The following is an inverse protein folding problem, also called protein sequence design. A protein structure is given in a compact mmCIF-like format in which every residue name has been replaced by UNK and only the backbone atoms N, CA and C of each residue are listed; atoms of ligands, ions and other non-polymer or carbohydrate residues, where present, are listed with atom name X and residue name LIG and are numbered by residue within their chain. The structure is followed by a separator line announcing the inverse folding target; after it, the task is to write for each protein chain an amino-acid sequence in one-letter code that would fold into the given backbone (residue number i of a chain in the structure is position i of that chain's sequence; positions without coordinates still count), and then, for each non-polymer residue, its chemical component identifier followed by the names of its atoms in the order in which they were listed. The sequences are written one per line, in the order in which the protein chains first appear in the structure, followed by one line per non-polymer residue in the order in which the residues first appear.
data_IF_084767697130
#
_entry.id   IF_084767697130
#
_cell.length_a   1.000
_cell.length_b   1.000
_cell.length_c   1.000
_cell.angle_alpha   90.00
_cell.angle_beta   90.00
_cell.angle_gamma   90.00
#
_symmetry.space_group_name_H-M   'P 1'
#
loop_
_entity.id
_entity.type
_entity.pdbx_description
1 polymer ?
#
# COMPACT_ATOMS: atom_id res chain seq x y z
N UNK A 1 29.74 -15.23 19.20
CA UNK A 1 29.82 -13.83 19.09
C UNK A 1 29.80 -13.46 17.53
N UNK A 2 28.77 -14.44 16.94
CA UNK A 2 28.01 -14.05 15.34
C UNK A 2 26.88 -13.77 15.54
N UNK A 3 25.84 -13.40 16.72
CA UNK A 3 24.38 -13.19 16.79
C UNK A 3 24.05 -12.40 17.09
N UNK A 4 24.91 -11.13 17.46
CA UNK A 4 24.57 -9.84 17.69
C UNK A 4 24.17 -8.62 16.57
N UNK A 5 25.00 -8.57 15.26
CA UNK A 5 25.21 -8.11 14.18
C UNK A 5 23.94 -7.70 13.50
N UNK A 6 23.00 -8.88 13.22
CA UNK A 6 21.68 -8.75 12.66
C UNK A 6 20.50 -7.77 12.98
N UNK A 7 20.87 -7.54 14.34
CA UNK A 7 19.12 -7.29 15.48
C UNK A 7 19.02 -5.49 15.35
N UNK A 8 20.72 -5.25 15.35
CA UNK A 8 20.56 -3.27 15.64
C UNK A 8 21.00 -2.52 14.51
N UNK A 9 19.84 -2.59 13.92
CA UNK A 9 20.99 -1.43 12.75
C UNK A 9 19.21 0.04 12.62
N UNK A 10 19.01 0.65 13.69
CA UNK A 10 18.47 1.92 13.79
C UNK A 10 19.34 2.91 12.24
N UNK A 11 18.91 3.18 11.72
CA UNK A 11 19.14 4.12 10.52
C UNK A 11 18.98 5.20 10.25
N UNK A 12 19.90 5.99 11.25
CA UNK A 12 19.77 7.61 11.51
C UNK A 12 19.34 8.05 9.62
N UNK A 13 17.93 8.34 9.05
CA UNK A 13 18.26 8.77 7.49
C UNK A 13 18.40 10.22 7.78
N UNK A 14 18.88 11.00 8.66
CA UNK A 14 19.45 12.63 8.25
C UNK A 14 20.84 12.36 8.16
N UNK A 15 21.59 11.71 8.24
CA UNK A 15 23.62 11.52 8.24
C UNK A 15 23.54 10.94 6.89
N UNK A 16 24.80 11.15 6.10
CA UNK A 16 25.41 10.74 5.54
C UNK A 16 24.65 11.27 3.88
N UNK A 17 25.12 10.86 2.64
CA UNK A 17 24.60 11.19 1.55
C UNK A 17 23.20 10.65 1.37
N UNK A 18 22.09 12.16 1.18
CA UNK A 18 20.94 11.54 1.21
C UNK A 18 20.40 10.60 -0.04
N UNK A 19 20.73 10.64 -1.43
CA UNK A 19 20.77 9.60 -1.97
C UNK A 19 20.97 8.40 -1.88
N UNK A 20 22.21 8.37 -1.27
CA UNK A 20 22.77 6.98 -0.82
C UNK A 20 21.77 6.37 0.49
N UNK A 21 21.53 6.88 1.33
CA UNK A 21 20.77 6.65 2.39
C UNK A 21 18.75 6.65 1.73
N UNK A 22 18.56 7.35 1.10
CA UNK A 22 17.17 7.18 0.65
C UNK A 22 17.22 5.39 -0.36
N UNK A 23 17.86 5.48 -1.40
CA UNK A 23 18.05 4.35 -1.76
C UNK A 23 18.05 3.11 -1.20
N UNK A 24 19.17 2.99 0.02
CA UNK A 24 19.51 1.44 0.72
C UNK A 24 18.53 1.50 1.59
N UNK A 25 17.24 2.77 1.94
CA UNK A 25 16.16 2.48 2.53
C UNK A 25 15.07 1.80 1.52
N UNK A 26 14.89 2.32 0.70
CA UNK A 26 13.64 2.42 -0.09
C UNK A 26 13.51 0.82 -1.28
N UNK A 27 14.87 0.82 -1.30
CA UNK A 27 15.23 -1.08 -2.34
C UNK A 27 14.56 -2.02 -1.43
N UNK A 28 14.66 -2.27 -0.09
CA UNK A 28 14.10 -3.60 0.30
C UNK A 28 12.28 -3.37 0.54
N UNK A 29 11.76 -1.86 0.51
CA UNK A 29 10.42 -1.86 0.41
C UNK A 29 9.79 -2.08 -0.77
N UNK A 30 10.96 -1.99 -2.04
CA UNK A 30 10.89 -2.45 -3.06
C UNK A 30 10.00 -3.84 -3.18
N UNK A 31 11.21 -4.73 -2.67
CA UNK A 31 11.25 -5.87 -3.15
C UNK A 31 10.17 -6.30 -2.23
N UNK A 32 9.63 -5.81 -1.15
CA UNK A 32 8.79 -6.08 -0.28
C UNK A 32 7.11 -6.52 -0.89
N UNK A 33 7.27 -5.58 -1.87
CA UNK A 33 6.16 -5.54 -3.02
C UNK A 33 6.26 -6.55 -3.87
N UNK A 34 7.57 -6.35 -4.81
CA UNK A 34 7.60 -7.57 -6.01
C UNK A 34 7.39 -8.93 -4.96
N UNK A 35 7.43 -9.60 -3.66
CA UNK A 35 7.11 -10.45 -2.63
C UNK A 35 5.80 -11.15 -2.64
N UNK A 36 5.34 -9.67 -2.15
CA UNK A 36 3.68 -9.50 -1.79
C UNK A 36 2.85 -9.88 -2.74
N UNK A 37 3.13 -9.25 -4.37
CA UNK A 37 2.68 -9.27 -5.73
C UNK A 37 2.82 -11.00 -5.98
N UNK A 38 4.23 -11.50 -5.86
CA UNK A 38 4.31 -13.02 -6.16
C UNK A 38 3.34 -13.71 -5.02
N UNK A 39 3.71 -13.56 -4.15
CA UNK A 39 2.70 -14.03 -2.95
C UNK A 39 0.84 -14.12 -3.28
N UNK A 40 0.57 -13.17 -3.51
CA UNK A 40 -1.31 -12.77 -4.46
C UNK A 40 -1.42 -13.87 -5.65
N UNK A 41 -0.37 -13.88 -6.18
CA UNK A 41 -0.12 -14.81 -7.44
C UNK A 41 -0.62 -15.97 -6.73
N UNK A 42 0.25 -16.55 -5.87
CA UNK A 42 0.82 -18.04 -5.85
C UNK A 42 -0.75 -18.31 -4.71
N UNK A 43 -1.16 -17.61 -3.95
CA UNK A 43 -2.29 -17.64 -3.33
C UNK A 43 -3.69 -17.98 -4.24
N UNK A 44 -4.02 -16.87 -5.35
CA UNK A 44 -5.13 -17.27 -6.16
C UNK A 44 -4.77 -18.94 -6.86
N UNK A 45 -3.69 -19.17 -7.49
CA UNK A 45 -3.10 -20.10 -8.04
C UNK A 45 -3.47 -21.38 -7.00
N UNK A 46 -3.31 -21.32 -5.63
CA UNK A 46 -3.76 -23.00 -4.77
C UNK A 46 -5.11 -22.74 -4.65
N UNK A 47 -5.81 -22.10 -4.31
CA UNK A 47 -7.78 -21.55 -4.75
C UNK A 47 -7.96 -22.08 -5.52
N UNK A 48 -7.58 -21.43 -7.00
CA UNK A 48 -7.78 -21.68 -8.22
C UNK A 48 -8.00 -23.49 -8.79
N UNK A 49 -6.73 -23.80 -8.30
CA UNK A 49 -6.30 -25.62 -9.16
C UNK A 49 -6.75 -26.02 -7.88
N UNK A 50 -6.61 -26.13 -6.35
CA UNK A 50 -7.08 -27.00 -5.10
C UNK A 50 -8.28 -27.31 -4.91
N UNK A 51 -8.66 -26.31 -5.14
CA UNK A 51 -10.36 -25.60 -4.59
C UNK A 51 -11.33 -26.05 -5.85
N UNK A 52 -11.39 -25.00 -6.96
CA UNK A 52 -11.82 -24.62 -7.98
C UNK A 52 -12.68 -23.64 -7.97
N UNK A 53 -13.46 -23.25 -9.16
CA UNK A 53 -13.75 -21.86 -9.15
C UNK A 53 -14.65 -21.25 -8.60
N UNK A 54 -15.54 -21.79 -7.46
CA UNK A 54 -16.50 -21.59 -6.74
C UNK A 54 -15.62 -20.82 -5.53
N UNK A 55 -14.79 -21.47 -5.09
CA UNK A 55 -14.15 -20.88 -3.85
C UNK A 55 -13.32 -19.87 -4.63
N UNK A 56 -12.90 -19.73 -5.74
CA UNK A 56 -12.07 -18.72 -6.63
C UNK A 56 -12.88 -17.41 -6.19
N UNK A 57 -13.90 -17.06 -6.37
CA UNK A 57 -14.59 -16.40 -6.92
C UNK A 57 -15.40 -15.88 -5.38
N UNK A 58 -15.95 -17.18 -4.38
CA UNK A 58 -15.88 -16.62 -3.34
C UNK A 58 -14.54 -15.62 -2.08
N UNK A 59 -13.18 -15.68 -2.43
CA UNK A 59 -12.50 -15.31 -1.93
C UNK A 59 -12.29 -14.01 -3.10
N UNK A 60 -12.48 -13.92 -3.99
CA UNK A 60 -12.73 -12.57 -4.54
C UNK A 60 -13.90 -11.34 -4.30
N UNK A 61 -14.95 -12.21 -4.03
CA UNK A 61 -15.67 -11.40 -3.58
C UNK A 61 -15.42 -10.83 -1.90
N UNK A 62 -15.11 -11.62 -1.00
CA UNK A 62 -14.61 -11.26 0.27
C UNK A 62 -13.66 -10.15 -0.19
N UNK A 63 -12.60 -10.42 -0.62
CA UNK A 63 -11.11 -9.43 -1.26
C UNK A 63 -11.39 -8.22 -1.35
N UNK A 64 -13.05 -7.81 -2.09
CA UNK A 64 -13.35 -5.98 -2.23
C UNK A 64 -13.59 -6.16 -0.78
N UNK A 65 -14.53 -6.53 0.23
CA UNK A 65 -14.79 -5.95 1.43
C UNK A 65 -13.26 -6.23 2.06
N UNK A 66 -12.50 -6.87 2.02
CA UNK A 66 -10.95 -6.74 2.72
C UNK A 66 -10.56 -5.35 2.63
N UNK A 67 -10.56 -5.15 1.11
CA UNK A 67 -9.59 -3.74 1.17
C UNK A 67 -10.45 -2.45 1.66
N UNK A 68 -11.56 -2.56 2.28
CA UNK A 68 -11.78 -1.22 3.41
C UNK A 68 -11.12 -1.63 4.41
N UNK A 69 -11.09 -2.81 5.13
CA UNK A 69 -10.22 -3.11 6.53
C UNK A 69 -9.21 -2.75 6.29
N UNK A 70 -7.97 -3.01 4.98
CA UNK A 70 -6.52 -2.87 4.63
C UNK A 70 -6.30 -1.31 4.77
N UNK A 71 -7.43 -0.47 3.99
CA UNK A 71 -7.53 1.14 4.14
C UNK A 71 -7.38 1.75 5.67
N UNK A 72 -7.53 0.70 6.54
CA UNK A 72 -7.83 1.51 7.73
C UNK A 72 -6.28 0.94 8.47
N UNK A 73 -6.13 -0.13 8.31
CA UNK A 73 -4.49 -0.67 8.60
C UNK A 73 -3.76 0.18 7.98
N UNK A 74 -3.82 0.50 6.52
CA UNK A 74 -2.58 0.99 6.24
C UNK A 74 -2.73 2.46 6.62
N UNK A 75 -3.75 3.30 6.75
CA UNK A 75 -3.84 4.93 7.42
C UNK A 75 -3.31 4.93 8.46
N UNK A 76 -3.76 4.14 9.76
CA UNK A 76 -2.73 3.35 10.97
C UNK A 76 -1.63 3.65 10.80
N UNK A 77 -0.78 2.64 9.90
CA UNK A 77 0.39 2.30 9.91
C UNK A 77 1.38 3.80 8.99
N UNK A 78 0.80 4.37 8.16
CA UNK A 78 1.65 6.00 7.73
C UNK A 78 1.13 7.03 8.66
N UNK A 79 0.02 7.63 9.56
CA UNK A 79 -0.19 8.38 10.66
C UNK A 79 0.99 8.10 11.64
N UNK A 80 1.29 7.11 12.20
CA UNK A 80 1.99 6.62 13.61
C UNK A 80 3.45 6.80 12.80
N UNK A 81 3.58 6.22 11.72
CA UNK A 81 5.57 6.38 10.94
C UNK A 81 5.70 7.46 10.97
N UNK A 82 4.82 8.38 10.38
CA UNK A 82 5.22 9.86 9.97
C UNK A 82 5.70 10.43 11.05
N UNK A 83 4.71 10.47 12.22
CA UNK A 83 4.86 10.90 13.57
C UNK A 83 5.56 10.48 14.08
N UNK A 84 6.37 9.31 14.30
CA UNK A 84 7.34 8.73 14.99
C UNK A 84 8.33 8.76 14.31
N UNK A 85 8.51 9.18 13.10
CA UNK A 85 9.71 9.47 12.16
C UNK A 85 10.26 10.62 12.25
N UNK A 86 9.46 11.57 13.08
CA UNK A 86 9.61 13.05 13.19
C UNK A 86 10.36 12.99 14.72
N UNK A 87 9.98 12.68 15.56
CA UNK A 87 10.24 12.45 16.58
C UNK A 87 11.38 11.76 16.84
N UNK A 88 11.86 10.76 16.16
CA UNK A 88 13.08 9.96 15.92
C UNK A 88 14.29 11.11 15.40
N UNK A 89 13.89 11.67 13.94
CA UNK A 89 15.01 12.75 13.73
C UNK A 89 15.12 13.72 14.72
N UNK A 90 13.77 14.33 15.74
CA UNK A 90 14.10 15.63 16.47
C UNK A 90 14.70 15.02 18.10
N UNK A 91 15.16 13.41 18.08
CA UNK A 91 15.65 12.70 19.23
C UNK A 91 14.60 13.01 20.19
N UNK A 92 13.70 13.42 20.44
CA UNK A 92 12.57 13.03 21.47
C UNK A 92 12.18 11.69 21.22
N UNK A 93 12.86 11.15 22.26
CA UNK A 93 12.79 9.38 22.07
C UNK A 93 11.73 9.09 23.42
N UNK A 94 11.98 10.25 24.00
CA UNK A 94 10.28 10.18 25.27
C UNK A 94 8.81 10.19 24.33
N UNK A 95 9.00 11.20 24.04
CA UNK A 95 7.90 11.17 23.19
C UNK A 95 7.38 10.58 21.94
N UNK A 96 8.50 10.13 21.59
CA UNK A 96 8.14 8.81 20.26
C UNK A 96 7.76 7.82 21.29
N UNK A 97 8.11 7.12 22.14
CA UNK A 97 7.78 6.05 22.74
C UNK A 97 6.11 6.40 23.09
N UNK A 98 5.80 7.51 23.79
CA UNK A 98 4.71 7.81 24.17
C UNK A 98 3.35 7.85 23.06
N UNK A 99 4.07 7.99 21.31
CA UNK A 99 3.76 7.89 20.41
C UNK A 99 3.61 6.79 19.93
N UNK A 100 4.46 5.71 20.12
CA UNK A 100 4.30 4.10 19.81
C UNK A 100 2.92 3.65 20.60
N UNK A 101 2.97 4.01 21.57
CA UNK A 101 1.84 2.92 23.26
C UNK A 101 0.65 3.69 22.55
N UNK A 102 0.52 5.56 22.23
CA UNK A 102 -0.76 5.86 21.91
C UNK A 102 -1.42 5.43 20.47
N UNK A 103 -0.32 5.05 19.49
CA UNK A 103 -0.89 4.56 18.29
C UNK A 103 -0.98 2.99 18.52
N UNK A 104 -0.59 2.41 19.27
CA UNK A 104 -0.87 1.06 19.94
C UNK A 104 -2.58 0.48 20.17
N UNK A 105 -2.38 1.63 21.48
CA UNK A 105 -4.02 1.74 21.98
C UNK A 105 -4.96 2.29 21.44
N UNK A 106 -5.07 3.06 20.31
CA UNK A 106 -5.57 4.04 19.31
C UNK A 106 -5.99 2.63 18.46
N UNK A 107 -5.08 2.14 17.70
CA UNK A 107 -5.07 1.14 17.00
C UNK A 107 -5.70 0.21 17.29
N UNK A 108 -5.48 -0.44 18.50
CA UNK A 108 -6.58 -1.48 19.19
C UNK A 108 -8.32 -1.50 18.98
N UNK A 109 -8.43 0.15 19.96
CA UNK A 109 -9.50 0.27 19.82
C UNK A 109 -10.52 0.46 18.84
N UNK A 110 -9.75 1.26 17.65
CA UNK A 110 -10.10 1.08 16.05
C UNK A 110 -10.29 -0.47 15.55
N UNK A 111 -9.29 -1.00 15.81
CA UNK A 111 -9.50 -2.44 15.43
C UNK A 111 -10.64 -2.97 16.00
N UNK A 112 -10.97 -3.06 17.53
CA UNK A 112 -11.69 -3.67 18.32
C UNK A 112 -13.40 -3.60 17.53
N UNK A 113 -13.58 -2.03 17.47
CA UNK A 113 -14.58 -1.53 16.72
C UNK A 113 -14.56 -2.08 15.08
N UNK A 114 -13.67 -2.13 14.50
CA UNK A 114 -14.15 -2.63 12.83
C UNK A 114 -14.32 -4.04 12.98
N UNK A 115 -13.88 -4.84 13.79
CA UNK A 115 -13.86 -6.40 14.13
C UNK A 115 -15.29 -6.35 14.64
N UNK A 116 -15.86 -6.07 15.40
CA UNK A 116 -17.38 -6.16 15.77
C UNK A 116 -18.37 -5.51 14.79
N UNK A 117 -18.20 -4.44 14.24
CA UNK A 117 -18.84 -4.42 12.82
C UNK A 117 -18.79 -5.19 11.29
N UNK A 118 -17.55 -5.03 11.65
CA UNK A 118 -17.20 -6.85 10.17
C UNK A 118 -18.09 -7.48 10.96
N UNK A 119 -17.81 -8.12 11.98
CA UNK A 119 -18.71 -9.48 12.05
C UNK A 119 -20.15 -9.20 12.20
N UNK A 120 -20.95 -8.13 12.49
CA UNK A 120 -22.65 -7.49 12.72
C UNK A 120 -23.07 -7.59 11.54
N UNK A 121 -22.17 -7.35 10.28
CA UNK A 121 -22.21 -6.84 8.88
C UNK A 121 -21.27 -7.61 7.66
N UNK A 122 -21.11 -8.79 8.42
CA UNK A 122 -20.63 -9.43 7.13
C UNK A 122 -21.71 -10.10 6.15
N UNK A 123 -22.75 -10.55 6.60
CA UNK A 123 -23.76 -10.83 5.54
C UNK A 123 -24.26 -10.36 5.01
N UNK A 124 -24.74 -8.71 5.03
CA UNK A 124 -25.28 -7.69 4.86
C UNK A 124 -23.94 -6.93 3.37
N UNK A 125 -22.93 -6.65 3.92
CA UNK A 125 -21.60 -6.26 2.93
C UNK A 125 -21.89 -7.73 1.75
N UNK A 126 -21.91 -8.82 2.09
CA UNK A 126 -21.85 -9.73 1.15
C UNK A 126 -23.42 -9.81 0.07
N UNK A 127 -24.18 -9.20 0.95
CA UNK A 127 -25.31 -8.85 0.06
C UNK A 127 -25.40 -7.92 -1.22
N UNK A 128 -24.82 -6.73 -0.41
CA UNK A 128 -24.60 -5.91 -1.11
C UNK A 128 -23.49 -6.00 -2.36
N UNK A 129 -22.63 -6.43 -2.24
CA UNK A 129 -21.67 -6.73 -3.29
C UNK A 129 -22.90 -8.32 -4.24
N UNK A 130 -23.86 -8.27 -4.21
CA UNK A 130 -24.33 -9.53 -5.07
C UNK A 130 -24.17 -10.49 -5.15
N UNK A 131 -23.30 -11.40 -3.59
CA UNK A 131 -22.94 -12.76 -3.75
C UNK A 131 -23.79 -13.90 -4.18
N UNK A 132 -23.02 -14.10 -5.17
CA UNK A 132 -24.00 -15.70 -5.61
C UNK A 132 -24.74 -16.41 -4.18
N UNK A 133 -26.36 -16.43 -4.21
CA UNK A 133 -26.44 -17.93 -3.31
C UNK A 133 -25.07 -19.07 -3.07
N UNK A 134 -25.06 -19.60 -4.13
CA UNK A 134 -24.18 -20.86 -4.23
C UNK A 134 -23.14 -20.63 -3.51
N UNK A 135 -22.15 -19.26 -3.50
CA UNK A 135 -20.89 -19.03 -2.63
C UNK A 135 -20.79 -18.18 -1.66
N UNK A 136 -21.79 -18.09 -1.19
CA UNK A 136 -22.04 -17.11 0.10
C UNK A 136 -22.05 -17.98 1.26
N UNK A 137 -21.98 -18.81 1.55
CA UNK A 137 -21.28 -19.97 2.65
C UNK A 137 -20.13 -19.72 2.63
N UNK A 138 -19.24 -19.68 1.04
CA UNK A 138 -17.29 -20.02 1.54
C UNK A 138 -17.39 -18.52 1.52
N UNK A 139 -18.35 -17.47 0.89
CA UNK A 139 -17.50 -16.16 1.09
C UNK A 139 -17.90 -15.66 2.42
N UNK A 140 -19.10 -16.01 3.34
CA UNK A 140 -19.22 -15.49 4.62
C UNK A 140 -18.10 -16.20 5.54
N UNK A 141 -17.71 -17.58 5.20
CA UNK A 141 -16.81 -18.27 5.97
C UNK A 141 -15.31 -17.58 6.34
N UNK A 142 -15.11 -17.84 5.20
CA UNK A 142 -13.84 -16.32 4.82
C UNK A 142 -13.36 -15.51 5.08
N UNK A 143 -14.65 -14.43 4.96
CA UNK A 143 -14.59 -13.42 5.58
C UNK A 143 -14.25 -13.31 7.22
N UNK A 144 -15.80 -14.19 7.73
CA UNK A 144 -15.56 -13.92 9.12
C UNK A 144 -14.48 -14.59 9.80
N UNK A 145 -13.28 -15.85 9.18
CA UNK A 145 -11.83 -15.72 9.62
C UNK A 145 -11.30 -14.86 9.38
N UNK A 146 -11.18 -13.90 8.36
CA UNK A 146 -10.59 -12.85 7.85
C UNK A 146 -10.83 -11.59 8.40
N UNK A 147 -12.07 -11.44 9.24
CA UNK A 147 -12.11 -10.54 10.21
C UNK A 147 -11.73 -10.89 11.65
N UNK A 148 -11.55 -11.60 12.21
CA UNK A 148 -11.02 -12.47 13.40
C UNK A 148 -9.56 -12.00 13.15
N UNK A 149 -8.72 -12.57 11.56
CA UNK A 149 -7.36 -11.96 11.92
C UNK A 149 -7.02 -10.70 11.58
N UNK A 150 -7.56 -9.23 11.81
CA UNK A 150 -7.88 -7.83 11.50
C UNK A 150 -6.84 -7.54 12.85
N UNK A 151 -7.32 -7.66 14.08
CA UNK A 151 -5.84 -7.53 15.12
C UNK A 151 -4.59 -7.69 14.40
N UNK A 152 -3.88 -8.88 14.31
CA UNK A 152 -2.98 -9.28 13.62
C UNK A 152 -2.81 -8.43 12.24
N UNK A 153 -3.35 -8.09 11.38
CA UNK A 153 -3.11 -7.00 10.40
C UNK A 153 -2.59 -5.67 10.85
N UNK A 154 -3.62 -5.10 11.90
CA UNK A 154 -3.49 -3.92 12.15
C UNK A 154 -2.26 -3.53 13.16
N UNK A 155 -2.06 -4.47 14.24
CA UNK A 155 -0.66 -4.50 15.03
C UNK A 155 0.64 -4.78 14.08
N UNK A 156 0.77 -5.81 13.23
CA UNK A 156 1.61 -5.81 12.13
C UNK A 156 1.94 -4.64 11.54
N UNK A 157 1.23 -4.09 10.81
CA UNK A 157 1.04 -2.76 9.81
C UNK A 157 1.61 -1.39 11.02
N UNK A 158 1.25 -1.48 12.32
CA UNK A 158 2.02 -0.34 12.86
C UNK A 158 3.15 -0.74 13.06
N UNK A 159 3.38 -2.34 13.47
CA UNK A 159 4.85 -2.59 13.95
C UNK A 159 5.69 -2.38 12.65
N UNK A 160 5.56 -2.69 11.22
CA UNK A 160 5.89 -2.27 10.30
C UNK A 160 6.09 -0.31 9.91
N UNK A 161 5.11 0.16 10.12
CA UNK A 161 5.56 1.69 10.15
C UNK A 161 6.23 1.90 10.99
N UNK A 162 6.42 1.52 12.31
CA UNK A 162 7.57 1.84 13.17
C UNK A 162 9.21 1.45 13.25
N UNK A 163 9.29 0.41 12.37
CA UNK A 163 10.15 0.12 11.74
C UNK A 163 10.71 1.04 10.78
N UNK A 164 10.06 1.18 9.64
CA UNK A 164 10.05 2.28 8.79
C UNK A 164 10.82 3.39 9.33
N UNK A 165 9.74 3.97 10.31
CA UNK A 165 9.97 5.09 11.07
C UNK A 165 11.43 5.26 11.65
N UNK A 166 12.02 4.16 12.41
CA UNK A 166 13.37 3.85 12.63
C UNK A 166 14.69 3.79 11.32
N UNK A 167 14.33 3.86 10.59
CA UNK A 167 15.11 3.84 9.72
C UNK A 167 15.28 2.30 8.68
N UNK A 168 14.77 1.72 9.08
CA UNK A 168 14.72 -0.01 9.34
C UNK A 168 13.51 -0.49 7.60
N UNK A 169 13.82 -0.84 6.84
CA UNK A 169 13.20 -1.07 5.81
C UNK A 169 13.39 -2.61 5.41
N UNK A 170 14.41 -3.33 6.44
CA UNK A 170 14.81 -4.91 5.69
C UNK A 170 14.44 -5.63 6.64
N UNK A 171 14.29 -5.02 7.94
CA UNK A 171 13.25 -6.24 8.60
C UNK A 171 11.72 -6.39 8.47
N UNK A 172 11.09 -5.11 8.10
CA UNK A 172 9.51 -5.50 7.65
C UNK A 172 9.39 -6.55 6.15
N UNK A 173 10.99 -5.99 5.35
CA UNK A 173 10.90 -7.18 3.97
C UNK A 173 11.39 -8.47 4.53
N UNK A 174 11.88 -8.97 5.30
CA UNK A 174 12.28 -10.20 5.83
C UNK A 174 11.18 -10.85 6.57
N UNK A 175 10.45 -9.96 7.45
CA UNK A 175 9.16 -10.65 8.03
C UNK A 175 8.13 -10.73 6.66
N UNK A 176 7.82 -10.80 5.64
CA UNK A 176 6.67 -10.31 4.32
C UNK A 176 7.62 -11.53 3.73
N UNK A 177 8.51 -11.54 3.51
CA UNK A 177 9.37 -12.76 2.34
C UNK A 177 9.18 -13.81 3.24
N UNK A 178 9.59 -14.29 4.47
CA UNK A 178 9.08 -15.44 5.24
C UNK A 178 7.74 -15.74 5.68
N UNK A 179 7.02 -14.75 6.24
CA UNK A 179 5.56 -14.93 5.82
C UNK A 179 5.07 -15.60 4.87
N UNK A 180 5.04 -14.61 3.97
CA UNK A 180 4.34 -14.91 2.83
C UNK A 180 5.13 -16.53 2.07
N UNK A 181 6.12 -17.16 2.16
CA UNK A 181 6.22 -18.35 1.74
C UNK A 181 5.90 -19.62 2.82
N UNK A 182 5.85 -19.01 4.16
CA UNK A 182 5.17 -19.70 5.06
C UNK A 182 4.07 -19.78 4.92
N UNK A 183 2.78 -18.87 4.34
CA UNK A 183 1.48 -18.67 3.99
C UNK A 183 1.04 -19.93 3.33
N UNK A 184 1.99 -19.80 1.86
CA UNK A 184 2.48 -20.44 0.57
C UNK A 184 1.90 -21.96 0.85
N UNK A 185 3.49 -22.36 1.39
CA UNK A 185 3.48 -23.90 2.53
C UNK A 185 2.04 -24.08 2.91
N UNK A 186 1.22 -23.65 4.07
CA UNK A 186 0.37 -23.57 4.69
C UNK A 186 -0.97 -23.45 3.63
N UNK A 187 -0.77 -23.08 3.06
CA UNK A 187 -2.33 -22.96 2.35
C UNK A 187 -2.15 -24.06 1.82
N UNK A 188 -1.05 -25.30 1.20
CA UNK A 188 -0.79 -25.95 0.09
C UNK A 188 -0.88 -27.21 1.07
N UNK A 189 -0.32 -27.24 2.38
CA UNK A 189 -1.01 -28.06 3.17
C UNK A 189 -2.72 -28.33 3.99
N UNK A 190 -2.89 -27.18 4.35
CA UNK A 190 -4.15 -26.83 4.82
C UNK A 190 -5.21 -27.60 3.55
N UNK A 191 -5.10 -26.97 2.36
CA UNK A 191 -5.83 -27.44 1.32
C UNK A 191 -5.65 -28.72 0.78
N UNK A 192 -4.57 -29.46 0.69
CA UNK A 192 -4.26 -30.21 -0.13
C UNK A 192 -4.21 -31.79 1.26
N UNK A 193 -3.58 -31.74 2.23
CA UNK A 193 -3.38 -32.49 3.02
C UNK A 193 -4.21 -32.60 4.12
N UNK A 194 -4.75 -31.68 5.04
CA UNK A 194 -6.23 -31.46 5.55
C UNK A 194 -7.40 -31.59 5.11
N UNK A 195 -8.23 -31.42 3.71
CA UNK A 195 -8.65 -30.91 2.89
C UNK A 195 -9.89 -30.21 3.72
N UNK A 196 -9.08 -29.24 3.96
CA UNK A 196 -9.59 -28.17 4.63
C UNK A 196 -10.89 -27.21 3.49
N UNK A 197 -10.32 -27.26 2.51
CA UNK A 197 -11.58 -26.23 1.75
C UNK A 197 -10.86 -25.18 1.42
N UNK A 198 -11.60 -24.07 1.29
CA UNK A 198 -11.91 -22.44 1.09
C UNK A 198 -11.39 -22.13 2.92
N UNK A 199 -11.87 -22.58 3.78
CA UNK A 199 -11.19 -22.53 5.40
C UNK A 199 -9.78 -22.40 5.82
N UNK A 200 -9.14 -23.52 4.76
CA UNK A 200 -8.01 -23.71 4.88
C UNK A 200 -6.98 -22.68 4.41
N UNK A 201 -7.38 -22.18 3.66
CA UNK A 201 -7.16 -20.74 3.46
C UNK A 201 -6.95 -19.92 3.97
N UNK A 202 -8.16 -19.90 4.28
CA UNK A 202 -8.48 -18.14 5.48
C UNK A 202 -7.75 -18.94 6.62
N UNK A 203 -7.41 -19.76 7.24
CA UNK A 203 -6.73 -20.34 8.21
C UNK A 203 -5.37 -20.33 8.19
N UNK A 204 -4.30 -20.58 7.15
CA UNK A 204 -3.71 -20.17 6.81
C UNK A 204 -2.74 -18.94 7.03
N UNK A 205 -3.81 -18.09 6.01
CA UNK A 205 -3.37 -16.62 6.01
C UNK A 205 -3.63 -15.75 7.48
N UNK A 206 -4.70 -16.73 8.69
CA UNK A 206 -4.90 -15.73 10.03
C UNK A 206 -3.72 -16.39 11.05
N UNK A 207 -2.92 -17.72 10.51
CA UNK A 207 -2.20 -18.15 11.68
C UNK A 207 -0.42 -17.07 10.90
N UNK A 208 -0.18 -17.28 9.66
CA UNK A 208 0.77 -16.75 9.62
C UNK A 208 0.95 -15.18 9.71
N UNK A 209 -0.15 -14.73 9.64
CA UNK A 209 -0.63 -13.24 10.13
C UNK A 209 -0.64 -13.03 11.28
N UNK A 210 -0.59 -14.02 12.22
CA UNK A 210 -0.81 -13.93 13.60
C UNK A 210 0.81 -14.27 14.32
N UNK A 211 1.34 -14.79 13.86
CA UNK A 211 2.91 -15.46 13.95
C UNK A 211 3.69 -14.39 13.63
N UNK A 212 3.66 -13.86 12.72
CA UNK A 212 4.29 -12.38 12.00
C UNK A 212 3.95 -11.12 13.05
N UNK A 213 2.74 -11.02 13.08
CA UNK A 213 2.78 -9.67 14.01
C UNK A 213 3.21 -10.23 15.24
N UNK A 214 2.87 -11.26 16.32
CA UNK A 214 3.40 -11.20 17.40
C UNK A 214 4.91 -11.01 17.21
N UNK A 215 5.54 -11.81 16.54
CA UNK A 215 7.63 -11.62 16.20
C UNK A 215 7.49 -10.12 15.84
N UNK A 216 6.74 -9.22 15.05
CA UNK A 216 7.03 -8.01 14.39
C UNK A 216 6.85 -6.80 15.94
N UNK A 217 5.68 -7.10 16.55
CA UNK A 217 5.49 -6.52 17.82
C UNK A 217 6.25 -6.63 19.02
N UNK A 218 6.49 -8.15 19.09
CA UNK A 218 7.86 -8.31 20.23
C UNK A 218 9.01 -7.39 20.08
N UNK A 219 9.62 -7.54 18.43
CA UNK A 219 10.86 -6.85 17.88
C UNK A 219 10.71 -5.67 18.29
N UNK A 220 9.80 -4.17 17.81
CA UNK A 220 9.42 -3.43 18.34
C UNK A 220 9.72 -3.27 19.60
N UNK A 221 9.16 -3.64 20.97
CA UNK A 221 8.93 -3.48 21.85
C UNK A 221 10.27 -3.74 22.47
N UNK A 222 11.03 -4.80 21.82
CA UNK A 222 12.70 -4.72 22.33
C UNK A 222 13.41 -3.72 21.83
N UNK A 223 12.96 -2.83 20.48
CA UNK A 223 14.30 -2.33 20.34
C UNK A 223 13.40 -0.74 21.01
N UNK A 224 12.42 -0.58 21.34
CA UNK A 224 11.98 0.39 22.02
C UNK A 224 12.31 0.56 23.35
N UNK A 225 12.69 -0.99 24.09
CA UNK A 225 13.32 -1.03 25.05
C UNK A 225 14.74 -0.65 25.66
N UNK A 226 15.87 -0.56 24.03
CA UNK A 226 16.80 -0.33 24.29
C UNK A 226 17.05 1.02 24.32
N UNK A 227 16.31 1.95 23.89
CA UNK A 227 16.66 3.47 23.36
C UNK A 227 16.59 3.80 25.14
N UNK A 228 17.29 4.61 25.85
CA UNK A 228 17.05 4.99 27.15
C UNK A 228 16.25 6.54 26.87
N UNK A 229 15.53 6.51 28.01
CA UNK A 229 14.57 7.85 27.55
C UNK A 229 14.79 8.34 29.13
N UNK A 230 14.99 8.90 29.71
CA UNK A 230 14.64 9.49 31.15
C UNK A 230 13.08 10.09 31.38
N UNK A 231 12.73 8.75 32.72
CA UNK A 231 11.48 8.89 32.68
C UNK A 231 10.56 7.99 32.40
N UNK A 232 9.41 7.84 32.43
CA UNK A 232 8.57 6.14 32.16
C UNK A 232 7.24 7.28 31.10
N UNK A 233 7.64 7.09 29.89
CA UNK A 233 7.20 7.49 28.92
C UNK A 233 5.72 7.17 29.02
N UNK A 234 4.48 8.52 28.68
CA UNK A 234 3.13 8.27 28.68
C UNK A 234 2.51 7.13 27.95
N UNK A 235 1.75 6.45 28.62
CA UNK A 235 0.96 5.19 28.03
C UNK A 235 0.11 5.80 26.62
N UNK A 236 -0.87 6.94 26.73
CA UNK A 236 -1.75 7.27 26.15
C UNK A 236 -1.08 9.03 26.32
N UNK A 237 -1.34 9.38 24.98
CA UNK A 237 -1.64 11.41 24.86
C UNK A 237 -2.50 11.36 23.86
N UNK A 238 -3.44 11.97 23.93
CA UNK A 238 -4.61 12.94 22.64
C UNK A 238 -3.79 13.83 22.43
N UNK A 239 -3.08 14.65 22.55
CA UNK A 239 -2.22 15.61 21.59
C UNK A 239 -1.42 14.82 20.53
N UNK A 240 -1.16 13.96 21.13
CA UNK A 240 -0.40 12.60 19.49
C UNK A 240 -1.35 12.21 19.32
N UNK A 241 -2.26 11.41 19.38
CA UNK A 241 -3.95 10.59 19.20
C UNK A 241 -4.26 11.80 17.58
N UNK A 242 -4.48 13.10 18.31
CA UNK A 242 -4.52 14.11 17.24
C UNK A 242 -3.58 14.34 16.06
N UNK A 243 -2.32 14.28 16.27
CA UNK A 243 -1.06 14.29 15.42
C UNK A 243 -1.15 13.12 14.18
N UNK A 244 -1.30 12.00 14.62
CA UNK A 244 -1.49 10.82 14.33
C UNK A 244 -2.57 10.84 13.55
N UNK A 245 -3.60 11.16 13.98
CA UNK A 245 -5.17 11.13 13.16
C UNK A 245 -5.31 11.96 12.05
N UNK A 246 -4.94 13.28 12.50
CA UNK A 246 -4.68 14.13 11.58
C UNK A 246 -4.13 13.76 9.67
N UNK A 247 -2.86 12.89 10.16
CA UNK A 247 -2.24 12.11 8.86
C UNK A 247 -2.82 10.27 8.58
N UNK A 248 -3.62 9.62 9.60
CA UNK A 248 -4.22 8.45 9.42
C UNK A 248 -4.95 8.86 8.76
N UNK A 249 -6.68 9.63 9.02
CA UNK A 249 -7.63 9.93 8.71
C UNK A 249 -7.69 10.31 7.20
N UNK A 250 -6.53 11.05 6.59
CA UNK A 250 -6.50 11.56 5.36
C UNK A 250 -6.28 10.15 4.27
N UNK A 251 -4.81 9.89 5.27
CA UNK A 251 -4.74 8.58 4.33
C UNK A 251 -5.71 7.46 4.14
N UNK A 252 -6.36 7.04 5.00
CA UNK A 252 -7.86 6.31 5.05
C UNK A 252 -8.72 6.73 4.16
N UNK A 253 -8.74 8.05 4.13
CA UNK A 253 -9.91 8.42 3.04
C UNK A 253 -9.07 8.13 1.49
N UNK A 254 -7.76 8.56 1.08
CA UNK A 254 -7.47 8.66 -0.11
C UNK A 254 -7.55 7.15 -1.02
N UNK A 255 -6.65 5.87 0.32
CA UNK A 255 -7.26 4.62 -0.28
C UNK A 255 -8.65 3.95 -0.55
N UNK A 256 -9.76 4.61 0.31
CA UNK A 256 -11.01 4.75 0.40
C UNK A 256 -11.45 5.04 -0.65
N UNK A 257 -11.08 6.34 -1.51
CA UNK A 257 -11.45 6.92 -2.46
C UNK A 257 -11.24 6.20 -3.87
N UNK A 258 -10.03 5.96 -3.94
CA UNK A 258 -8.77 5.07 -4.85
C UNK A 258 -9.40 3.80 -5.37
N UNK A 259 -10.52 3.16 -3.87
CA UNK A 259 -11.08 1.67 -4.84
C UNK A 259 -12.42 2.19 -4.74
N UNK A 260 -13.00 3.10 -4.42
CA UNK A 260 -14.49 3.47 -4.76
C UNK A 260 -14.55 3.84 -6.67
N UNK A 261 -12.82 5.08 -6.96
CA UNK A 261 -12.79 5.30 -8.32
C UNK A 261 -12.47 4.24 -9.28
N UNK A 262 -11.82 3.09 -8.81
CA UNK A 262 -11.57 2.00 -9.41
C UNK A 262 -12.85 1.38 -10.10
N UNK A 263 -13.81 1.37 -8.89
CA UNK A 263 -15.10 0.31 -8.61
C UNK A 263 -15.93 1.37 -9.85
N UNK A 264 -15.99 2.35 -10.29
CA UNK A 264 -16.51 3.71 -11.14
C UNK A 264 -16.68 3.18 -12.02
N UNK A 265 -14.96 3.16 -12.26
CA UNK A 265 -14.13 2.89 -13.70
C UNK A 265 -14.11 1.36 -14.25
N UNK A 266 -14.41 0.56 -13.58
CA UNK A 266 -14.60 -1.03 -13.88
C UNK A 266 -15.87 -0.66 -14.36
N UNK A 267 -17.19 0.15 -13.44
CA UNK A 267 -18.66 -0.11 -14.13
C UNK A 267 -18.70 0.37 -15.76
N UNK A 268 -17.63 1.91 -15.78
CA UNK A 268 -17.57 2.28 -17.27
C UNK A 268 -17.46 0.89 -18.38
N UNK A 269 -16.54 0.39 -17.93
CA UNK A 269 -15.43 -0.35 -18.76
C UNK A 269 -16.44 -1.63 -19.01
N UNK A 270 -16.81 -2.57 -18.29
CA UNK A 270 -18.05 -3.42 -17.89
C UNK A 270 -19.14 -3.31 -19.57
N UNK A 271 -19.15 -1.81 -19.52
CA UNK A 271 -20.75 -1.54 -20.62
C UNK A 271 -20.25 -1.40 -22.25
N UNK A 272 -18.46 -1.77 -22.43
CA UNK A 272 -18.05 -1.76 -23.60
C UNK A 272 -17.82 -3.63 -23.72
N UNK A 273 -18.27 -4.57 -22.99
CA UNK A 273 -17.97 -5.81 -23.44
C UNK A 273 -17.36 -6.86 -22.55
N UNK A 274 -17.54 -7.68 -22.51
CA UNK A 274 -16.65 -8.59 -22.12
C UNK A 274 -14.95 -8.80 -21.64
N UNK A 275 -14.95 -8.58 -23.19
CA UNK A 275 -13.21 -8.96 -23.89
C UNK A 275 -12.79 -7.51 -23.49
N UNK A 276 -13.20 -6.48 -23.14
CA UNK A 276 -12.53 -5.70 -23.14
C UNK A 276 -12.00 -5.16 -21.87
N UNK A 277 -13.69 -6.10 -20.59
CA UNK A 277 -13.48 -6.16 -19.94
C UNK A 277 -12.04 -7.36 -19.00
N UNK A 278 -11.93 -8.25 -19.40
CA UNK A 278 -11.19 -8.93 -19.33
C UNK A 278 -9.64 -8.41 -19.98
N UNK A 279 -9.67 -7.46 -20.99
CA UNK A 279 -8.32 -7.23 -21.41
C UNK A 279 -7.79 -6.40 -20.43
N UNK A 280 -8.40 -5.48 -19.68
CA UNK A 280 -8.83 -4.08 -18.34
C UNK A 280 -8.18 -5.14 -17.33
N UNK A 281 -8.85 -6.17 -17.19
CA UNK A 281 -8.18 -6.68 -15.63
C UNK A 281 -7.32 -7.39 -15.60
N UNK A 282 -6.67 -7.50 -17.03
CA UNK A 282 -5.17 -8.51 -17.33
C UNK A 282 -4.22 -7.46 -16.95
N UNK A 283 -4.50 -6.32 -17.73
CA UNK A 283 -3.56 -4.70 -17.78
C UNK A 283 -3.27 -4.51 -15.89
N UNK A 284 -4.66 -4.13 -15.51
CA UNK A 284 -4.53 -3.58 -14.58
C UNK A 284 -3.77 -4.17 -13.68
N UNK A 285 -3.77 -5.18 -13.70
CA UNK A 285 -2.89 -6.17 -12.57
C UNK A 285 -1.15 -5.89 -12.47
N UNK A 286 -0.70 -5.68 -13.65
CA UNK A 286 0.66 -5.58 -14.29
C UNK A 286 0.76 -3.74 -13.59
N UNK A 287 -0.31 -2.58 -14.05
CA UNK A 287 -0.30 -1.87 -13.39
C UNK A 287 -0.35 -1.44 -12.38
N UNK A 288 -0.92 -2.42 -11.54
CA UNK A 288 -0.89 -2.33 -10.03
C UNK A 288 0.50 -2.65 -9.25
N UNK A 289 1.12 -3.73 -9.73
CA UNK A 289 2.63 -3.63 -9.55
C UNK A 289 3.29 -2.52 -9.64
N UNK A 290 3.40 -1.60 -10.53
CA UNK A 290 4.35 -0.48 -11.07
C UNK A 290 3.61 0.62 -10.18
N UNK A 291 2.61 1.06 -9.78
CA UNK A 291 1.96 1.66 -8.73
C UNK A 291 2.10 1.57 -7.46
N UNK A 292 1.47 0.54 -7.09
CA UNK A 292 2.22 -0.15 -5.38
C UNK A 292 3.51 -0.10 -5.81
N UNK A 293 4.19 0.16 -6.14
CA UNK A 293 5.62 0.14 -5.65
C UNK A 293 6.20 1.32 -5.87
N UNK A 294 5.76 2.50 -6.55
CA UNK A 294 5.90 3.50 -6.79
C UNK A 294 5.40 4.32 -5.17
N UNK A 295 4.01 4.04 -5.08
CA UNK A 295 3.20 3.97 -3.63
C UNK A 295 4.01 4.04 -2.54
N UNK A 296 4.99 2.60 -2.57
CA UNK A 296 5.77 2.42 -1.28
C UNK A 296 6.62 2.96 -1.41
N UNK A 297 7.71 3.31 -2.59
CA UNK A 297 8.81 4.47 -2.18
C UNK A 297 8.27 5.19 -1.62
N UNK A 298 7.10 6.19 -1.99
CA UNK A 298 6.57 7.09 -2.11
C UNK A 298 6.53 7.40 0.05
N UNK A 299 6.15 6.23 0.72
CA UNK A 299 5.94 5.92 2.09
C UNK A 299 7.11 6.12 2.41
N UNK A 300 8.47 5.33 1.60
CA UNK A 300 10.19 5.31 2.19
C UNK A 300 10.27 7.05 2.31
N UNK A 301 10.03 8.19 0.86
CA UNK A 301 9.92 9.20 0.73
C UNK A 301 9.58 10.03 2.10
N UNK A 302 8.51 10.26 2.55
CA UNK A 302 7.58 10.55 3.14
C UNK A 302 8.24 9.99 5.20
N UNK A 303 8.64 9.24 5.05
CA UNK A 303 9.92 8.94 6.33
C UNK A 303 10.56 9.38 6.49
N UNK A 304 11.37 9.21 5.54
CA UNK A 304 13.16 10.33 5.11
C UNK A 304 13.01 11.57 5.52
N UNK A 305 11.58 11.80 4.63
CA UNK A 305 11.12 13.93 4.90
C UNK A 305 11.05 14.07 6.14
N UNK A 306 10.26 13.21 7.09
CA UNK A 306 10.03 13.26 8.17
C UNK A 306 10.91 13.13 9.49
N UNK A 307 11.69 12.41 9.41
CA UNK A 307 12.95 11.91 9.92
C UNK A 307 13.83 13.65 9.95
N UNK A 308 14.05 14.02 8.64
CA UNK A 308 15.29 15.39 8.22
C UNK A 308 14.39 16.79 8.79
N UNK A 309 13.11 16.82 8.93
CA UNK A 309 11.91 17.56 8.96
C UNK A 309 12.07 17.87 11.08
N UNK A 310 11.99 16.67 11.46
CA UNK A 310 12.53 16.80 12.77
C UNK A 310 13.76 17.10 13.60
N UNK A 311 14.52 16.68 12.55
CA UNK A 311 16.25 17.36 12.45
C UNK A 311 16.62 18.37 12.15
N UNK A 312 15.38 19.41 11.88
CA UNK A 312 15.72 20.16 11.42
C UNK A 312 16.27 20.60 9.87
N UNK A 313 16.33 20.00 8.88
CA UNK A 313 17.06 19.12 8.26
C UNK A 313 17.01 19.70 6.79
N UNK A 314 16.43 20.87 6.69
CA UNK A 314 15.76 20.90 5.12
C UNK A 314 16.38 21.13 4.10
N UNK A 315 17.05 21.39 4.37
CA UNK A 315 18.11 21.32 2.78
C UNK A 315 17.90 19.45 2.64
N UNK A 316 18.18 18.76 3.35
CA UNK A 316 18.02 17.32 2.12
C UNK A 316 17.07 17.08 1.91
N UNK A 317 15.31 17.59 2.96
CA UNK A 317 14.16 17.41 2.32
C UNK A 317 13.85 17.95 0.03
N UNK A 318 14.77 18.99 0.14
CA UNK A 318 14.91 19.56 -1.03
C UNK A 318 15.69 18.66 -1.57
N UNK A 319 17.00 18.03 -1.33
CA UNK A 319 17.92 16.43 -1.79
C UNK A 319 16.92 15.43 -2.14
N UNK A 320 16.05 15.38 -1.01
CA UNK A 320 15.14 14.10 -1.30
C UNK A 320 14.05 14.48 -2.35
N UNK A 321 13.89 15.14 -3.13
CA UNK A 321 12.73 15.50 -4.39
C UNK A 321 13.74 14.64 -5.03
N UNK A 322 15.40 15.30 -5.55
CA UNK A 322 15.66 14.86 -6.74
C UNK A 322 16.30 13.29 -6.80
N UNK A 323 16.87 13.01 -5.44
CA UNK A 323 17.08 11.66 -4.98
C UNK A 323 15.67 10.86 -5.30
N UNK A 324 14.58 10.70 -5.01
CA UNK A 324 13.40 10.26 -5.33
C UNK A 324 13.38 10.40 -6.52
N UNK A 325 13.54 11.01 -7.87
CA UNK A 325 12.94 11.18 -8.84
C UNK A 325 14.10 10.50 -9.64
N UNK A 326 15.34 10.08 -9.40
CA UNK A 326 15.80 9.45 -10.07
C UNK A 326 16.07 8.02 -9.85
N UNK A 327 15.53 7.48 -8.36
CA UNK A 327 15.20 6.38 -8.05
C UNK A 327 14.24 5.42 -8.96
N UNK A 328 12.51 6.50 -8.93
CA UNK A 328 11.22 5.85 -9.52
C UNK A 328 11.63 6.60 -10.99
N UNK A 329 11.97 7.46 -11.35
CA UNK A 329 12.59 6.82 -13.00
C UNK A 329 13.36 6.08 -13.18
N UNK A 330 14.52 5.60 -12.58
CA UNK A 330 15.56 4.42 -12.58
C UNK A 330 14.33 3.12 -12.83
N UNK A 331 13.84 2.81 -12.07
CA UNK A 331 12.71 1.79 -12.28
C UNK A 331 11.75 1.59 -13.01
N UNK A 332 11.07 3.21 -13.42
CA UNK A 332 10.94 3.16 -14.82
C UNK A 332 10.62 2.52 -15.90
N UNK A 333 12.28 2.49 -15.91
CA UNK A 333 12.52 2.94 -17.80
C UNK A 333 12.51 1.07 -17.98
N UNK A 334 13.27 -0.06 -16.81
CA UNK A 334 12.66 -1.19 -16.82
C UNK A 334 11.37 -1.69 -17.14
N UNK A 335 10.14 -1.31 -16.16
CA UNK A 335 8.79 -1.33 -16.71
C UNK A 335 8.60 -1.15 -17.90
N UNK A 336 8.80 0.48 -18.17
CA UNK A 336 8.36 1.00 -19.58
C UNK A 336 8.97 -0.25 -20.60
N UNK A 337 9.95 -0.66 -20.55
CA UNK A 337 10.99 -1.45 -21.85
C UNK A 337 10.05 -2.75 -21.65
N UNK A 338 9.60 -3.54 -20.88
CA UNK A 338 8.70 -4.54 -20.46
C UNK A 338 7.59 -4.25 -20.57
N UNK A 339 6.75 -3.59 -20.70
CA UNK A 339 5.85 -2.98 -20.94
C UNK A 339 5.30 -2.92 -22.25
N UNK A 340 6.09 -2.17 -22.96
CA UNK A 340 6.09 -1.86 -24.54
C UNK A 340 6.62 -2.52 -25.47
N UNK A 341 7.85 -3.39 -25.01
CA UNK A 341 8.25 -4.82 -25.42
C UNK A 341 8.07 -5.69 -25.47
N UNK A 342 7.29 -6.56 -24.33
CA UNK A 342 7.20 -7.22 -24.19
C UNK A 342 5.82 -7.61 -23.50
N UNK A 343 4.99 -6.77 -23.72
CA UNK A 343 3.61 -7.14 -22.74
C UNK A 343 2.50 -7.65 -23.18
N UNK A 344 2.49 -7.93 -24.72
CA UNK A 344 1.97 -9.25 -24.98
C UNK A 344 1.96 -10.46 -24.62
N UNK A 345 2.98 -10.87 -24.33
CA UNK A 345 3.19 -11.84 -23.47
C UNK A 345 2.73 -11.49 -21.75
N UNK A 346 3.46 -10.58 -20.77
CA UNK A 346 3.21 -10.54 -19.83
C UNK A 346 1.09 -10.68 -20.03
N UNK A 347 0.61 -10.02 -20.60
CA UNK A 347 -0.66 -10.28 -20.97
C UNK A 347 -1.31 -11.50 -21.31
N UNK A 348 -0.68 -12.44 -21.63
CA UNK A 348 -0.68 -14.07 -21.83
C UNK A 348 -0.52 -15.27 -20.51
N UNK A 349 -0.33 -14.25 -19.72
CA UNK A 349 0.23 -14.96 -18.44
C UNK A 349 -1.31 -15.18 -17.49
N UNK A 350 -2.19 -14.10 -18.11
CA UNK A 350 -3.17 -13.79 -17.36
C UNK A 350 -4.80 -14.30 -18.60
N UNK A 351 -4.61 -14.05 -19.45
CA UNK A 351 -5.37 -14.38 -20.64
C UNK A 351 -5.50 -15.84 -21.81
N UNK A 352 -5.95 -16.82 -21.74
CA UNK A 352 -6.21 -17.46 -22.33
C UNK A 352 -6.10 -18.14 -24.08
N UNK A 353 -6.04 -16.73 -24.80
CA UNK A 353 -5.67 -16.77 -26.25
C UNK A 353 -4.72 -15.66 -26.86
N UNK A 354 -3.97 -16.32 -27.85
CA UNK A 354 -3.35 -15.11 -28.10
C UNK A 354 -3.82 -14.27 -29.23
N UNK A 355 -5.12 -14.24 -29.66
CA UNK A 355 -5.76 -13.31 -30.47
C UNK A 355 -7.30 -13.17 -30.16
N UNK A 356 -7.39 -12.11 -29.97
CA UNK A 356 -8.49 -11.34 -29.74
C UNK A 356 -9.08 -9.91 -28.95
N UNK A 357 -10.33 -9.29 -29.51
CA UNK A 357 -10.22 -7.98 -28.72
C UNK A 357 -9.55 -7.76 -27.03
N UNK A 358 -9.82 -8.74 -26.13
CA UNK A 358 -8.99 -8.71 -24.93
C UNK A 358 -7.75 -8.64 -24.66
N UNK A 359 -6.68 -9.15 -25.65
CA UNK A 359 -5.23 -8.87 -25.54
C UNK A 359 -5.29 -7.38 -26.70
N UNK A 360 -5.36 -7.41 -27.34
CA UNK A 360 -5.49 -5.64 -27.89
C UNK A 360 -5.38 -5.03 -27.08
N UNK A 361 -6.74 -4.78 -26.51
CA UNK A 361 -7.32 -3.77 -24.89
C UNK A 361 -6.26 -3.83 -24.27
N UNK A 362 -5.87 -4.95 -23.82
CA UNK A 362 -4.73 -4.83 -22.48
C UNK A 362 -3.49 -3.76 -23.14
N UNK A 363 -2.93 -4.39 -24.37
CA UNK A 363 -1.66 -4.02 -24.95
C UNK A 363 -2.35 -2.46 -25.13
N UNK A 364 -3.03 -1.95 -25.83
CA UNK A 364 -3.40 -1.14 -25.81
C UNK A 364 -3.48 0.00 -24.56
N UNK A 365 -4.38 -0.74 -23.30
CA UNK A 365 -3.61 -0.08 -22.29
C UNK A 365 -2.35 0.27 -21.68
N UNK A 366 -1.62 -0.45 -21.75
CA UNK A 366 0.00 -0.31 -21.15
C UNK A 366 0.59 0.39 -22.09
N UNK A 367 0.42 -0.04 -23.57
CA UNK A 367 1.26 1.40 -24.56
C UNK A 367 0.46 2.80 -24.17
N UNK A 368 -0.21 3.27 -23.62
CA UNK A 368 -0.92 4.41 -23.30
C UNK A 368 -0.54 5.10 -22.09
N UNK A 369 -0.24 3.83 -21.17
CA UNK A 369 -0.26 4.37 -19.27
C UNK A 369 1.69 4.26 -19.07
N UNK A 370 1.87 3.37 -20.06
CA UNK A 370 3.70 2.95 -19.70
C UNK A 370 4.70 4.56 -19.30
N UNK A 371 4.32 5.45 -20.97
CA UNK A 371 5.08 6.14 -20.71
C UNK A 371 4.85 7.28 -19.39
N UNK A 372 3.55 7.18 -19.03
CA UNK A 372 2.87 8.09 -17.76
C UNK A 372 3.45 7.90 -17.04
N UNK A 373 4.38 6.56 -16.58
CA UNK A 373 5.00 5.95 -15.19
C UNK A 373 5.80 7.11 -15.02
N UNK A 374 6.58 7.64 -15.81
CA UNK A 374 7.04 9.04 -15.28
C UNK A 374 6.64 10.03 -14.55
N UNK A 375 5.64 10.83 -14.73
CA UNK A 375 4.88 11.69 -14.20
C UNK A 375 4.47 11.36 -12.80
N UNK A 376 3.21 10.14 -13.43
CA UNK A 376 2.67 9.62 -11.58
C UNK A 376 3.72 9.54 -10.64
N UNK A 377 5.03 9.06 -11.07
CA UNK A 377 6.08 8.88 -10.01
C UNK A 377 6.59 9.56 -9.20
N UNK A 378 6.79 11.13 -10.49
CA UNK A 378 7.20 12.01 -9.94
C UNK A 378 6.09 12.70 -8.81
N UNK A 379 4.91 12.64 -9.17
CA UNK A 379 3.61 13.30 -8.35
C UNK A 379 3.98 12.30 -7.08
N UNK A 380 4.06 11.14 -7.01
CA UNK A 380 3.98 10.18 -6.25
C UNK A 380 5.69 10.51 -4.90
N UNK A 381 6.11 10.89 -5.61
CA UNK A 381 7.65 11.39 -5.10
C UNK A 381 7.21 12.58 -3.80
N UNK A 382 6.59 13.60 -4.95
CA UNK A 382 6.12 14.99 -4.15
C UNK A 382 5.01 14.84 -3.38
N UNK A 383 3.92 13.83 -3.35
CA UNK A 383 3.03 13.38 -2.16
C UNK A 383 3.57 12.92 -1.09
N UNK A 384 4.96 11.86 -1.14
CA UNK A 384 5.35 11.58 0.07
C UNK A 384 6.44 12.63 0.55
N UNK A 385 6.73 13.69 0.19
CA UNK A 385 7.22 14.94 0.92
C UNK A 385 6.02 15.54 1.37
N UNK A 386 5.48 15.88 0.82
CA UNK A 386 4.03 16.49 1.13
C UNK A 386 3.64 15.42 2.98
N UNK A 387 3.44 14.37 2.59
CA UNK A 387 2.83 14.07 3.77
C UNK A 387 3.67 14.05 4.63
N UNK A 388 5.16 13.54 4.54
CA UNK A 388 5.90 13.43 5.72
C UNK A 388 6.59 14.76 6.23
N UNK A 389 6.37 16.01 5.84
CA UNK A 389 6.37 17.26 6.56
C UNK A 389 5.12 17.45 7.08
N UNK A 390 3.94 16.43 6.97
CA UNK A 390 2.92 17.23 7.35
C UNK A 390 1.56 17.71 6.92
N UNK A 391 2.16 17.89 5.49
CA UNK A 391 1.06 19.18 4.31
C UNK A 391 -0.02 18.45 3.68
N UNK A 392 -0.68 17.99 4.98
CA UNK A 392 -2.51 16.25 4.71
C UNK A 392 -3.00 17.47 4.01
N UNK A 393 -3.40 18.53 3.79
CA UNK A 393 -4.62 19.26 3.00
C UNK A 393 -3.95 19.56 2.18
N UNK A 394 -2.82 19.39 1.39
CA UNK A 394 -2.36 20.04 0.33
C UNK A 394 -2.09 18.71 -0.45
N UNK A 395 -1.48 17.69 0.13
CA UNK A 395 -1.65 16.13 -0.31
C UNK A 395 -2.92 15.79 -0.48
N UNK A 396 -3.94 16.01 -0.02
CA UNK A 396 -5.63 15.49 -0.18
C UNK A 396 -6.03 16.13 -1.48
N UNK A 397 -5.78 17.68 -1.78
CA UNK A 397 -6.35 18.39 -2.64
C UNK A 397 -5.66 18.05 -3.99
N UNK A 398 -4.35 17.62 -3.89
CA UNK A 398 -4.02 17.09 -5.00
C UNK A 398 -4.09 15.31 -5.46
N UNK A 399 -4.72 14.97 -4.40
CA UNK A 399 -4.80 13.37 -4.70
C UNK A 399 -6.33 13.30 -5.34
N UNK A 400 -7.43 14.02 -4.22
CA UNK A 400 -8.62 14.23 -4.35
C UNK A 400 -8.93 14.64 -6.07
N UNK A 401 -8.13 15.53 -6.88
CA UNK A 401 -8.00 16.23 -8.11
C UNK A 401 -7.67 14.92 -8.94
N UNK A 402 -6.77 14.41 -8.78
CA UNK A 402 -6.16 13.15 -9.54
C UNK A 402 -7.52 12.11 -9.59
N UNK A 403 -8.13 11.74 -8.46
CA UNK A 403 -8.82 10.91 -8.45
C UNK A 403 -10.56 10.91 -9.18
N UNK A 404 -10.72 12.47 -8.97
CA UNK A 404 -12.40 13.56 -9.56
C UNK A 404 -11.81 13.29 -10.40
N UNK A 405 -11.02 13.95 -11.71
CA UNK A 405 -10.45 14.13 -12.98
C UNK A 405 -10.29 12.55 -13.51
N UNK A 406 -9.71 11.89 -12.94
CA UNK A 406 -9.88 10.20 -13.79
C UNK A 406 -11.09 9.79 -13.87
N UNK A 407 -11.80 9.84 -13.04
CA UNK A 407 -12.91 9.56 -13.11
C UNK A 407 -14.35 9.99 -14.29
N UNK A 408 -14.70 11.77 -13.97
CA UNK A 408 -14.89 13.24 -14.95
C UNK A 408 -14.44 11.86 -16.52
N UNK A 409 -13.37 12.12 -16.66
CA UNK A 409 -12.71 11.91 -17.79
C UNK A 409 -13.03 10.53 -18.31
N UNK A 410 -12.92 9.58 -17.82
CA UNK A 410 -13.38 8.70 -17.91
C UNK A 410 -14.53 8.57 -18.79
N UNK A 411 -15.56 8.89 -18.18
CA UNK A 411 -16.90 9.16 -18.53
C UNK A 411 -17.34 10.00 -19.98
N UNK A 412 -16.04 11.42 -20.31
CA UNK A 412 -16.07 12.35 -21.08
C UNK A 412 -15.59 12.01 -22.17
N UNK A 413 -14.50 11.22 -21.65
CA UNK A 413 -13.70 10.74 -22.85
C UNK A 413 -14.15 9.56 -23.86
N UNK A 414 -14.34 8.52 -23.24
CA UNK A 414 -15.60 7.31 -23.29
C UNK A 414 -16.22 7.73 -24.41
N UNK A 415 -17.37 8.24 -23.69
CA UNK A 415 -18.24 8.96 -24.60
C UNK A 415 -17.69 9.92 -25.90
N UNK A 416 -17.33 10.47 -26.00
CA UNK A 416 -16.56 11.23 -26.99
C UNK A 416 -16.05 10.53 -28.13
N UNK A 417 -15.01 9.62 -27.72
CA UNK A 417 -14.25 8.57 -28.48
C UNK A 417 -14.95 7.55 -28.60
N UNK A 418 -16.22 7.07 -28.62
CA UNK A 418 -17.40 5.92 -28.88
C UNK A 418 -16.39 4.85 -28.42
N UNK A 419 -14.85 4.71 -27.49
CA UNK A 419 -14.45 3.53 -27.08
C UNK A 419 -13.70 3.53 -25.71
N UNK A 420 -13.26 2.64 -25.11
CA UNK A 420 -12.83 2.28 -24.34
C UNK A 420 -11.46 2.87 -23.87
N UNK A 421 -10.69 3.18 -25.18
CA UNK A 421 -9.60 4.46 -25.31
C UNK A 421 -9.66 5.51 -24.90
N UNK A 422 -10.71 6.05 -24.69
CA UNK A 422 -11.21 7.32 -23.66
C UNK A 422 -10.47 7.36 -21.73
N UNK A 423 -10.91 6.20 -21.74
CA UNK A 423 -10.92 5.89 -20.16
C UNK A 423 -9.32 5.37 -20.16
N UNK A 424 -8.59 4.98 -20.99
CA UNK A 424 -7.02 5.01 -20.58
C UNK A 424 -6.68 5.78 -20.58
N UNK A 425 -7.02 7.01 -21.92
CA UNK A 425 -6.32 8.58 -22.16
C UNK A 425 -6.34 9.32 -20.94
N UNK A 426 -7.67 9.00 -19.63
CA UNK A 426 -8.38 9.67 -18.56
C UNK A 426 -6.95 10.15 -17.66
N UNK A 427 -6.44 8.79 -17.56
CA UNK A 427 -5.33 8.29 -16.51
C UNK A 427 -3.83 9.15 -16.58
N UNK A 428 -3.24 9.09 -17.97
CA UNK A 428 -2.24 10.22 -18.44
C UNK A 428 -2.61 11.53 -18.16
N UNK A 429 -3.73 12.09 -18.21
CA UNK A 429 -3.96 13.47 -18.02
C UNK A 429 -4.43 13.45 -16.57
N UNK A 430 -5.31 13.27 -15.86
CA UNK A 430 -5.42 13.35 -14.35
C UNK A 430 -3.59 13.27 -13.90
N UNK A 431 -2.79 12.50 -14.45
CA UNK A 431 -1.30 12.28 -13.74
C UNK A 431 -1.40 13.52 -13.20
N UNK A 432 -1.14 14.13 -15.06
CA UNK A 432 -0.24 15.37 -15.32
C UNK A 432 -0.82 16.35 -14.63
N UNK A 433 -1.92 16.41 -14.94
CA UNK A 433 -2.92 17.56 -13.78
C UNK A 433 -1.81 17.50 -12.74
N UNK A 434 -2.13 16.53 -11.68
CA UNK A 434 -2.31 16.26 -10.18
C UNK A 434 -0.73 15.86 -10.21
N UNK A 435 0.53 16.09 -10.89
CA UNK A 435 1.90 15.64 -10.55
C UNK A 435 2.47 17.58 -10.84
N UNK A 436 1.23 18.13 -11.66
CA UNK A 436 1.81 19.54 -11.39
C UNK A 436 1.52 20.24 -10.33
N UNK A 437 -0.15 20.27 -9.73
CA UNK A 437 -0.46 20.52 -8.32
C UNK A 437 0.69 20.39 -7.42
N UNK A 438 0.70 18.90 -6.86
CA UNK A 438 2.00 18.02 -6.14
C UNK A 438 3.07 19.00 -6.21
N UNK A 439 3.93 19.15 -7.18
CA UNK A 439 4.98 19.80 -7.33
C UNK A 439 4.67 21.41 -6.71
N UNK A 440 3.76 22.10 -7.60
CA UNK A 440 3.00 23.34 -6.81
C UNK A 440 3.30 23.34 -5.33
N UNK A 441 2.30 22.50 -4.89
CA UNK A 441 2.42 22.48 -3.58
C UNK A 441 3.72 22.31 -2.86
N UNK A 442 4.59 21.24 -2.99
CA UNK A 442 5.60 20.87 -2.42
C UNK A 442 6.50 22.25 -2.68
N UNK A 443 7.07 22.82 -4.19
CA UNK A 443 7.68 24.08 -3.62
C UNK A 443 7.22 25.36 -2.64
N UNK A 444 5.63 25.36 -3.08
CA UNK A 444 5.27 26.33 -1.95
C UNK A 444 5.69 26.05 -0.36
N UNK A 445 5.57 24.75 0.19
CA UNK A 445 5.82 24.52 1.37
C UNK A 445 7.34 24.46 1.78
N UNK A 446 8.53 23.95 0.88
CA UNK A 446 10.23 24.28 1.14
C UNK A 446 9.99 25.68 1.30
N UNK A 447 9.26 26.69 0.25
CA UNK A 447 9.92 28.63 0.74
C UNK A 447 9.64 28.57 1.77
N UNK A 448 8.36 28.04 2.58
CA UNK A 448 8.07 28.21 4.13
C UNK A 448 9.08 27.76 5.21
N UNK A 449 9.81 26.87 4.98
CA UNK A 449 10.88 26.72 5.61
C UNK A 449 12.36 27.78 5.85
N UNK A 450 12.64 27.86 7.10
CA UNK A 450 13.96 28.75 7.31
C UNK A 450 15.19 28.41 6.14
N UNK A 451 15.10 29.45 5.57
CA UNK A 451 16.92 29.11 4.72
C UNK A 451 17.67 29.38 5.88
N UNK A 452 18.39 27.77 6.03
CA UNK A 452 19.78 27.99 6.54
C UNK A 452 20.43 29.22 5.70
N UNK A 453 21.55 30.25 6.01
CA UNK A 453 21.78 30.82 5.42
C UNK A 453 23.55 30.20 5.45
#
# INVERSE_FOLDING_TARGET
MVSEGWIIMNKDLTQGNPQKALWAFCMPMFGSIVFQQLYNIADSLVAGKYIGENALAAVGNSYNITLIFIAFAFGCNIGCSVIVSQLFGAKDYHTMKSSVSTALIAGGVLCAALVAIGLLSCGTLLRLMNTQPEIMADASLYLRIYIWGLPFLFFYNIATGIFSALGDSKTPFLFLAVSSSANILADILFVKAFSMGIAGVAWATFLCQGVSCLVSVALVLKRLGSIHTPGRPCLFSWGLLQKIAAIAIPSILQQSFISVGNMVIQGCINSFGISVAAGYSAAVKLNNLVITSFTTIGNGISNFSAQNLGAQKYGRIKECFQAGLWLVWGLCIPFCIFYLGAGKYLLLLFLNQESGTALLTGQEFLWILSPFYFVVSAKLVADGILRGVGAMGQFMAATFLDLGLRVILSFVLSGWMGSATGIWCAWPISWSIAMCLSIYFYRKRLRQFPTLG
#
